data_IF_553646571332
#
_entry.id   IF_553646571332
#
_cell.length_a   1.000
_cell.length_b   1.000
_cell.length_c   1.000
_cell.angle_alpha   90.00
_cell.angle_beta   90.00
_cell.angle_gamma   90.00
#
_symmetry.space_group_name_H-M   'P 1'
#
loop_
_entity.id
_entity.type
_entity.pdbx_description
1 polymer ?
#
# COMPACT_ATOMS: atom_id res chain seq x y z
N UNK A 1 15.05 -13.12 -6.42
CA UNK A 1 14.54 -12.24 -4.66
C UNK A 1 13.39 -11.44 -4.88
N UNK A 2 12.29 -11.13 -4.85
CA UNK A 2 11.41 -10.58 -4.74
C UNK A 2 11.30 -9.74 -3.71
N UNK A 3 11.47 -8.50 -4.04
CA UNK A 3 11.40 -7.30 -3.56
C UNK A 3 10.52 -7.09 -2.60
N UNK A 4 10.73 -7.08 -1.33
CA UNK A 4 9.48 -6.98 -0.43
C UNK A 4 8.37 -5.94 -0.01
N UNK A 5 9.14 -5.01 -0.70
CA UNK A 5 8.69 -3.59 -1.27
C UNK A 5 8.00 -3.25 -1.98
N UNK A 6 7.00 -3.04 -2.10
CA UNK A 6 6.33 -2.20 -3.29
C UNK A 6 6.52 -0.63 -3.14
N UNK A 7 6.45 0.04 -4.79
CA UNK A 7 6.21 1.54 -4.95
C UNK A 7 4.86 1.30 -5.19
N UNK A 8 4.19 3.03 -4.54
CA UNK A 8 2.58 3.23 -4.80
C UNK A 8 2.29 2.59 -6.02
N UNK A 9 3.11 2.63 -7.13
CA UNK A 9 2.25 2.39 -8.42
C UNK A 9 2.12 0.81 -8.43
N UNK A 10 2.70 0.16 -8.01
CA UNK A 10 3.14 -1.63 -8.19
C UNK A 10 1.71 -1.85 -6.68
N UNK A 11 1.79 -1.02 -5.86
CA UNK A 11 0.90 -1.10 -4.70
C UNK A 11 -0.72 -0.85 -5.63
N UNK A 12 -0.67 0.56 -6.35
CA UNK A 12 -1.70 0.80 -6.93
C UNK A 12 -2.36 -0.67 -8.09
N UNK A 13 -1.49 -0.86 -8.61
CA UNK A 13 -1.71 -2.10 -9.72
C UNK A 13 -2.30 -3.73 -8.97
N UNK A 14 -1.55 -3.87 -7.85
CA UNK A 14 -2.08 -4.74 -6.87
C UNK A 14 -3.44 -4.90 -6.63
N UNK A 15 -3.96 -3.39 -5.61
CA UNK A 15 -5.12 -2.98 -5.16
C UNK A 15 -6.45 -2.70 -6.66
N UNK A 16 -5.75 -2.50 -7.57
CA UNK A 16 -6.96 -2.95 -8.97
C UNK A 16 -6.99 -3.98 -9.21
N UNK A 17 -6.24 -4.93 -9.21
CA UNK A 17 -6.21 -6.33 -9.99
C UNK A 17 -6.64 -7.28 -8.81
N UNK A 18 -6.75 -6.45 -7.27
CA UNK A 18 -8.00 -7.43 -6.33
C UNK A 18 -9.63 -6.58 -6.61
N UNK A 19 -9.49 -6.05 -7.62
CA UNK A 19 -10.99 -5.50 -7.60
C UNK A 19 -11.26 -3.59 -7.28
N UNK A 20 -9.90 -3.29 -6.91
CA UNK A 20 -10.81 -1.68 -6.14
C UNK A 20 -9.89 -0.93 -6.96
N UNK A 21 -11.02 0.27 -7.76
CA UNK A 21 -10.28 1.13 -8.56
C UNK A 21 -9.27 2.15 -8.49
N UNK A 22 -8.68 1.96 -7.24
CA UNK A 22 -8.09 2.98 -6.22
C UNK A 22 -7.03 3.70 -7.49
N UNK A 23 -6.65 5.37 -7.69
CA UNK A 23 -5.61 5.97 -8.26
C UNK A 23 -4.47 5.77 -7.13
N UNK A 24 -3.24 5.97 -7.83
CA UNK A 24 -2.25 6.72 -7.31
C UNK A 24 -2.19 7.06 -6.43
N UNK A 25 -2.79 8.72 -6.63
CA UNK A 25 -3.00 9.68 -5.74
C UNK A 25 -3.72 9.38 -4.20
N UNK A 26 -4.87 8.39 -4.43
CA UNK A 26 -6.04 7.97 -3.28
C UNK A 26 -4.84 7.07 -2.46
N UNK A 27 -3.78 6.07 -3.39
CA UNK A 27 -3.23 5.33 -2.58
C UNK A 27 -2.00 6.03 -1.57
N UNK A 28 -1.37 7.00 -2.89
CA UNK A 28 -0.20 7.54 -1.35
C UNK A 28 -0.91 8.77 -0.52
N UNK A 29 -2.08 8.90 -0.47
CA UNK A 29 -2.99 9.48 0.74
C UNK A 29 -3.12 8.53 1.85
N UNK A 30 -3.93 7.40 1.16
CA UNK A 30 -4.02 6.16 2.31
C UNK A 30 -2.77 5.44 2.94
N UNK A 31 -1.49 5.54 1.87
CA UNK A 31 0.01 5.02 2.48
C UNK A 31 0.01 6.21 4.12
N UNK A 32 0.06 7.76 3.53
CA UNK A 32 0.52 8.89 4.57
C UNK A 32 -0.71 8.94 5.69
N UNK A 33 -1.81 8.54 5.32
CA UNK A 33 -2.87 8.35 6.67
C UNK A 33 -2.33 6.70 7.57
N UNK A 34 -1.96 5.87 7.19
CA UNK A 34 -1.50 5.06 7.84
C UNK A 34 -2.16 3.51 7.48
N UNK A 35 -3.06 3.84 6.44
CA UNK A 35 -4.04 2.49 6.23
C UNK A 35 -3.17 1.10 5.91
N UNK A 36 -1.70 1.78 5.37
CA UNK A 36 -1.45 0.30 5.55
C UNK A 36 -0.28 -0.21 6.30
N UNK A 37 -0.27 0.58 7.75
CA UNK A 37 0.21 0.20 9.01
C UNK A 37 1.06 1.30 8.98
N UNK A 38 2.57 0.70 9.73
CA UNK A 38 3.00 1.79 10.76
C UNK A 38 4.55 2.53 9.70
N UNK A 39 4.82 3.62 9.81
CA UNK A 39 6.06 4.11 8.86
C UNK A 39 6.92 3.47 9.92
N UNK A 40 7.94 3.04 9.14
CA UNK A 40 9.56 2.36 9.03
C UNK A 40 9.39 0.81 9.56
N UNK A 41 8.70 0.43 9.97
CA UNK A 41 7.48 -0.91 9.49
C UNK A 41 6.80 -1.44 8.12
N UNK A 42 5.92 -1.05 8.15
CA UNK A 42 4.98 -1.86 6.86
C UNK A 42 4.83 -0.50 5.57
N UNK A 43 5.22 0.56 5.49
CA UNK A 43 5.97 1.53 4.78
C UNK A 43 7.28 2.22 5.00
N UNK A 44 7.66 3.15 4.28
CA UNK A 44 8.74 4.09 4.47
C UNK A 44 8.90 5.08 3.48
N UNK A 45 9.03 6.22 3.23
CA UNK A 45 9.64 7.14 2.80
C UNK A 45 11.09 7.66 2.29
N UNK A 46 11.81 7.08 0.94
CA UNK A 46 13.08 7.25 1.08
C UNK A 46 13.31 8.95 1.05
N UNK A 47 15.00 8.86 0.84
CA UNK A 47 15.30 10.28 0.54
C UNK A 47 14.82 10.78 -0.41
N UNK A 48 14.94 10.43 -1.68
CA UNK A 48 14.33 11.20 -2.44
C UNK A 48 12.55 11.39 -2.82
N UNK A 49 11.78 10.97 -1.98
CA UNK A 49 10.46 11.37 -1.04
C UNK A 49 9.35 10.41 -1.81
N UNK A 50 10.13 9.11 -2.50
CA UNK A 50 9.38 8.10 -2.90
C UNK A 50 9.11 7.05 -1.59
N UNK A 51 7.41 6.32 -1.74
CA UNK A 51 7.09 5.85 -0.69
C UNK A 51 7.11 4.18 -0.90
N UNK A 52 7.40 3.69 -0.58
CA UNK A 52 7.94 2.30 -0.52
C UNK A 52 6.69 1.37 0.71
N UNK A 53 5.81 0.26 0.26
CA UNK A 53 5.14 -0.20 1.43
C UNK A 53 5.38 -1.88 1.15
N UNK A 54 5.56 -2.26 2.14
CA UNK A 54 5.42 -3.87 2.27
C UNK A 54 4.61 -4.46 1.43
N UNK A 55 5.02 -5.78 0.65
CA UNK A 55 3.10 -6.37 0.01
C UNK A 55 2.53 -7.33 1.31
N UNK A 56 3.29 -7.29 2.23
CA UNK A 56 2.49 -8.51 3.33
C UNK A 56 1.51 -7.57 3.92
N UNK A 57 1.93 -5.81 3.91
CA UNK A 57 0.89 -4.70 4.32
C UNK A 57 -0.07 -4.56 3.41
N UNK A 58 0.38 -4.41 2.04
CA UNK A 58 -0.83 -4.24 1.18
C UNK A 58 -1.71 -5.54 0.78
N UNK A 59 -1.31 -6.46 1.05
CA UNK A 59 -2.09 -8.08 1.27
C UNK A 59 -3.32 -7.85 2.24
N UNK A 60 -2.41 -7.70 3.68
CA UNK A 60 -3.54 -7.06 5.12
C UNK A 60 -4.53 -6.32 4.40
N UNK A 61 -3.46 -4.80 3.72
CA UNK A 61 -4.98 -4.15 3.27
C UNK A 61 -6.30 -4.35 2.61
N UNK A 62 -6.16 -5.22 1.79
CA UNK A 62 -6.95 -5.74 1.12
C UNK A 62 -7.75 -6.27 1.32
N UNK A 63 -7.32 -7.73 2.27
CA UNK A 63 -7.85 -7.96 3.08
C UNK A 63 -8.85 -8.28 4.19
N UNK A 64 -8.39 -6.24 5.15
CA UNK A 64 -9.55 -5.62 6.00
C UNK A 64 -10.52 -5.45 4.72
N UNK A 65 -10.19 -4.63 3.41
CA UNK A 65 -10.85 -4.26 2.85
C UNK A 65 -11.97 -5.23 2.23
N UNK A 66 -11.86 -6.09 1.96
CA UNK A 66 -12.64 -7.45 1.43
C UNK A 66 -13.54 -7.66 2.91
N UNK A 67 -13.13 -7.64 4.12
CA UNK A 67 -13.86 -7.91 4.82
C UNK A 67 -14.63 -6.85 5.54
N UNK A 68 -14.89 -6.06 4.98
CA UNK A 68 -15.08 -4.81 5.55
C UNK A 68 -15.10 -3.76 6.67
N UNK A 69 -14.93 -2.63 6.41
CA UNK A 69 -14.67 -1.65 7.47
C UNK A 69 -16.56 -2.21 8.14
N UNK A 70 -16.25 -2.47 9.31
CA UNK A 70 -17.87 -2.56 9.72
C UNK A 70 -18.11 -1.92 10.41
#
# INVERSE_FOLDING_TARGET
MDSDWLTVKQVTDVVQAAGYPDKVDTIRRRVDAGKFGEQGQDWYRSESGYRFVRRAAVEEFIRRRRAGDQ
#
